data_IF_985121609922
#
_entry.id   IF_985121609922
#
_cell.length_a   1.000
_cell.length_b   1.000
_cell.length_c   1.000
_cell.angle_alpha   90.00
_cell.angle_beta   90.00
_cell.angle_gamma   90.00
#
_symmetry.space_group_name_H-M   'P 1'
#
loop_
_entity.id
_entity.type
_entity.pdbx_description
1 polymer ?
#
# COMPACT_ATOMS: atom_id res chain seq x y z
N UNK A 1 -73.43 -16.14 -0.69
CA UNK A 1 -72.99 -16.21 -1.52
C UNK A 1 -72.47 -15.44 -2.38
N UNK A 2 -71.60 -16.01 -3.06
CA UNK A 2 -70.96 -14.93 -4.03
C UNK A 2 -69.51 -14.33 -2.96
N UNK A 3 -68.31 -13.81 -3.88
CA UNK A 3 -67.52 -14.41 -4.80
C UNK A 3 -66.32 -13.47 -4.67
N UNK A 4 -65.15 -14.33 -4.75
CA UNK A 4 -64.08 -13.78 -5.62
C UNK A 4 -63.29 -12.37 -5.73
N UNK A 5 -62.38 -12.52 -6.49
CA UNK A 5 -61.52 -11.56 -7.16
C UNK A 5 -61.27 -10.30 -7.27
N UNK A 6 -60.35 -9.40 -8.04
CA UNK A 6 -59.12 -8.84 -7.95
C UNK A 6 -58.98 -7.71 -8.09
N UNK A 7 -57.55 -7.37 -7.92
CA UNK A 7 -55.90 -6.83 -8.78
C UNK A 7 -56.54 -6.13 -9.65
N UNK A 8 -55.21 -5.40 -9.35
CA UNK A 8 -54.60 -4.35 -10.33
C UNK A 8 -55.22 -3.05 -10.53
N UNK A 9 -54.16 -2.29 -10.36
CA UNK A 9 -53.04 -0.92 -10.97
C UNK A 9 -53.91 0.18 -11.28
N UNK A 10 -53.07 1.16 -10.83
CA UNK A 10 -53.05 2.48 -11.51
C UNK A 10 -51.00 3.12 -11.78
N UNK A 11 -50.96 3.28 -12.79
CA UNK A 11 -49.73 4.11 -13.37
C UNK A 11 -50.46 4.77 -13.86
N UNK A 12 -49.97 6.01 -13.95
CA UNK A 12 -50.29 7.30 -15.15
C UNK A 12 -48.94 7.94 -15.83
N UNK A 13 -48.55 7.47 -16.79
CA UNK A 13 -47.67 8.29 -17.43
C UNK A 13 -48.64 8.89 -18.51
N UNK A 14 -48.61 10.07 -18.59
CA UNK A 14 -49.58 10.57 -19.69
C UNK A 14 -48.65 12.29 -20.59
N UNK A 15 -48.35 12.09 -21.48
CA UNK A 15 -48.11 12.91 -22.58
C UNK A 15 -46.88 14.11 -22.63
N UNK A 16 -45.93 13.95 -23.26
CA UNK A 16 -46.18 14.24 -24.77
C UNK A 16 -46.50 15.21 -25.80
N UNK A 17 -45.49 15.86 -26.26
CA UNK A 17 -45.77 16.73 -27.56
C UNK A 17 -44.66 17.49 -28.18
N UNK A 18 -43.56 16.95 -28.71
CA UNK A 18 -43.72 17.48 -30.29
C UNK A 18 -43.08 18.63 -30.87
N UNK A 19 -41.84 18.70 -31.24
CA UNK A 19 -41.76 19.30 -33.01
C UNK A 19 -40.55 20.75 -32.87
N UNK A 20 -39.70 20.65 -33.71
CA UNK A 20 -39.16 21.81 -34.23
C UNK A 20 -37.59 21.44 -34.67
N UNK A 21 -37.40 21.38 -36.50
CA UNK A 21 -36.23 21.99 -36.90
C UNK A 21 -35.69 22.84 -36.96
N UNK A 22 -33.68 22.85 -37.00
CA UNK A 22 -33.66 23.84 -37.92
C UNK A 22 -31.96 24.38 -37.70
N UNK A 23 -31.06 23.55 -38.32
CA UNK A 23 -29.80 24.13 -38.94
C UNK A 23 -28.29 24.97 -37.78
N UNK A 24 -27.62 23.80 -38.37
CA UNK A 24 -26.51 24.15 -38.72
C UNK A 24 -25.23 24.33 -37.31
N UNK A 25 -24.38 23.81 -38.07
CA UNK A 25 -22.75 23.31 -38.50
C UNK A 25 -21.88 22.35 -38.02
N UNK A 26 -21.47 21.84 -38.78
CA UNK A 26 -19.89 20.98 -38.91
C UNK A 26 -19.46 21.25 -38.20
N UNK A 27 -18.63 20.42 -37.52
CA UNK A 27 -17.31 19.94 -36.66
C UNK A 27 -17.00 18.53 -36.50
N UNK A 28 -15.79 17.67 -37.15
CA UNK A 28 -16.00 16.36 -37.41
C UNK A 28 -15.05 16.37 -35.48
N UNK A 29 -14.24 14.85 -35.42
CA UNK A 29 -13.80 14.31 -33.84
C UNK A 29 -12.05 14.54 -34.06
N UNK A 30 -12.08 14.60 -32.77
CA UNK A 30 -10.16 15.03 -32.75
C UNK A 30 -9.69 15.36 -31.27
N UNK A 31 -9.05 14.84 -30.25
CA UNK A 31 -7.48 15.35 -29.55
C UNK A 31 -7.95 16.66 -28.75
N UNK A 32 -7.96 16.89 -27.44
CA UNK A 32 -6.95 17.47 -26.93
C UNK A 32 -5.90 16.81 -26.17
N UNK A 33 -4.58 17.19 -26.84
CA UNK A 33 -3.34 16.81 -25.95
C UNK A 33 -2.84 18.24 -25.64
N UNK A 34 -1.48 18.45 -24.83
CA UNK A 34 -1.49 19.09 -23.63
C UNK A 34 -0.22 20.52 -24.33
N UNK A 35 -0.92 21.77 -23.89
CA UNK A 35 0.13 22.78 -24.14
C UNK A 35 -0.45 24.14 -23.56
N UNK A 36 -0.43 24.99 -22.79
CA UNK A 36 1.19 25.48 -21.65
C UNK A 36 0.55 26.50 -21.14
N UNK A 37 1.33 27.10 -20.18
CA UNK A 37 1.76 28.44 -19.37
C UNK A 37 3.03 28.38 -18.75
N UNK A 38 4.24 28.78 -18.74
CA UNK A 38 4.48 30.17 -20.07
C UNK A 38 6.04 30.64 -20.45
N UNK A 39 6.11 31.73 -20.91
CA UNK A 39 7.72 32.63 -20.96
C UNK A 39 8.79 32.17 -20.77
N UNK A 40 9.95 32.55 -21.16
CA UNK A 40 10.23 33.39 -22.27
C UNK A 40 11.32 33.87 -21.66
N UNK A 41 12.66 34.36 -22.95
CA UNK A 41 13.59 35.08 -23.45
C UNK A 41 14.90 33.73 -23.24
N UNK A 42 15.77 33.76 -24.82
CA UNK A 42 15.87 34.96 -25.39
C UNK A 42 17.58 34.64 -25.13
N UNK A 43 18.80 34.47 -25.98
CA UNK A 43 19.14 33.85 -27.41
C UNK A 43 20.94 33.96 -27.67
N UNK A 44 20.99 33.14 -28.42
CA UNK A 44 22.39 33.60 -29.10
C UNK A 44 23.94 32.91 -28.75
N UNK A 45 24.35 32.06 -29.47
CA UNK A 45 25.37 31.45 -30.20
C UNK A 45 27.06 31.90 -29.57
N UNK A 46 27.88 31.18 -29.88
CA UNK A 46 29.29 30.98 -30.60
C UNK A 46 29.88 30.16 -29.53
N UNK A 47 30.57 29.09 -30.22
CA UNK A 47 31.62 29.13 -31.60
C UNK A 47 32.92 29.66 -31.17
N UNK A 48 33.71 27.78 -30.77
CA UNK A 48 35.20 27.98 -30.87
C UNK A 48 35.90 27.03 -30.84
N UNK A 49 36.71 27.07 -32.03
CA UNK A 49 37.37 25.79 -32.80
C UNK A 49 38.60 25.34 -32.37
N UNK A 50 38.83 24.24 -32.47
CA UNK A 50 39.46 23.09 -31.80
C UNK A 50 41.35 23.26 -32.05
N UNK A 51 42.05 22.42 -31.31
CA UNK A 51 43.56 22.11 -31.50
C UNK A 51 44.99 23.05 -31.65
N UNK A 52 45.67 22.19 -30.80
CA UNK A 52 46.38 21.59 -31.23
C UNK A 52 47.02 20.05 -30.28
N UNK A 53 47.34 18.92 -30.76
CA UNK A 53 47.80 17.97 -29.80
C UNK A 53 49.24 18.27 -29.03
N UNK A 54 48.95 17.30 -28.06
CA UNK A 54 50.55 17.16 -27.20
C UNK A 54 50.54 15.90 -26.89
N UNK A 55 51.38 14.81 -27.33
CA UNK A 55 51.68 13.30 -26.82
C UNK A 55 51.99 13.63 -25.76
N UNK A 56 51.64 12.11 -25.09
CA UNK A 56 51.72 10.93 -24.48
C UNK A 56 52.09 11.48 -22.74
N UNK A 57 51.29 10.65 -21.91
CA UNK A 57 51.14 10.62 -20.09
C UNK A 57 49.94 9.19 -20.30
N UNK A 58 50.86 7.86 -20.23
CA UNK A 58 50.33 7.19 -19.91
C UNK A 58 49.57 6.81 -18.26
N UNK A 59 48.73 6.56 -18.40
CA UNK A 59 47.81 6.68 -16.97
C UNK A 59 46.63 5.58 -17.14
N UNK A 60 46.78 4.05 -17.22
CA UNK A 60 46.07 3.37 -17.23
C UNK A 60 45.68 3.51 -15.51
N UNK A 61 44.55 3.56 -15.14
CA UNK A 61 43.02 3.45 -14.35
C UNK A 61 42.03 2.86 -15.22
N UNK A 62 41.56 1.70 -14.30
CA UNK A 62 40.38 1.23 -14.56
C UNK A 62 39.25 1.76 -14.46
N UNK A 63 38.23 2.11 -15.53
CA UNK A 63 37.42 2.59 -15.87
C UNK A 63 36.69 3.81 -14.94
N UNK A 64 36.28 4.59 -15.80
CA UNK A 64 35.74 5.72 -15.55
C UNK A 64 33.53 5.69 -15.49
N UNK A 65 33.24 6.57 -15.12
CA UNK A 65 31.58 6.08 -14.61
C UNK A 65 31.27 7.02 -13.91
N UNK A 66 31.47 8.43 -14.33
CA UNK A 66 30.66 9.51 -14.15
C UNK A 66 29.43 9.50 -14.96
N UNK A 67 27.94 8.92 -14.21
CA UNK A 67 26.37 9.74 -13.55
C UNK A 67 25.24 8.62 -12.85
N UNK A 68 24.75 9.36 -12.64
CA UNK A 68 23.41 9.18 -11.66
C UNK A 68 23.46 8.83 -10.38
N UNK A 69 23.01 10.31 -9.58
CA UNK A 69 21.98 10.26 -9.74
C UNK A 69 21.11 10.10 -8.47
N UNK A 70 20.68 11.40 -7.63
CA UNK A 70 20.26 11.09 -6.75
C UNK A 70 18.94 10.07 -6.04
N UNK A 71 18.74 9.03 -5.36
CA UNK A 71 17.84 8.26 -4.61
C UNK A 71 17.97 7.59 -3.34
N UNK A 72 17.83 7.94 -2.38
CA UNK A 72 18.07 7.92 -0.96
C UNK A 72 16.63 6.79 -1.19
N UNK A 73 16.84 5.76 -1.50
CA UNK A 73 15.67 4.59 -1.46
C UNK A 73 15.73 4.56 0.04
N UNK A 74 15.09 4.33 1.03
CA UNK A 74 14.86 4.18 2.58
C UNK A 74 15.30 2.71 1.88
N UNK A 75 16.56 2.16 2.98
CA UNK A 75 17.23 0.76 3.07
C UNK A 75 15.95 -0.01 3.38
N UNK A 76 15.45 -0.82 2.90
CA UNK A 76 14.23 -1.95 3.00
C UNK A 76 14.90 -3.19 4.52
N UNK A 77 14.49 -2.67 5.56
CA UNK A 77 14.56 -3.28 6.86
C UNK A 77 14.50 -4.99 6.80
N UNK A 78 13.99 -5.69 6.25
CA UNK A 78 14.26 -7.02 5.53
C UNK A 78 14.20 -7.20 3.93
N UNK A 79 14.64 -7.48 3.10
CA UNK A 79 15.52 -8.31 2.19
C UNK A 79 13.55 -8.85 1.71
N UNK A 80 13.73 -8.74 0.38
CA UNK A 80 12.25 -9.64 -0.13
C UNK A 80 12.50 -11.17 0.46
N UNK A 81 13.89 -12.14 0.43
CA UNK A 81 13.61 -13.39 1.24
C UNK A 81 13.28 -13.37 2.37
N UNK A 82 13.76 -12.43 3.38
CA UNK A 82 13.39 -12.80 4.53
C UNK A 82 12.26 -12.16 4.72
N UNK A 83 11.42 -11.28 4.29
CA UNK A 83 10.25 -10.96 4.22
C UNK A 83 8.97 -12.25 3.68
N UNK A 84 9.56 -13.18 2.76
CA UNK A 84 8.52 -14.50 2.24
C UNK A 84 8.62 -15.23 3.73
N UNK A 85 10.03 -15.94 3.90
CA UNK A 85 9.79 -16.30 5.24
C UNK A 85 8.87 -15.88 6.33
N UNK A 86 9.29 -14.64 6.91
CA UNK A 86 8.34 -14.16 7.85
C UNK A 86 7.00 -13.98 7.26
N UNK A 87 6.44 -13.73 5.91
CA UNK A 87 4.97 -13.93 5.55
C UNK A 87 4.10 -15.18 5.41
N UNK A 88 5.46 -16.25 5.26
CA UNK A 88 5.14 -17.71 4.96
C UNK A 88 4.84 -17.97 6.30
N UNK A 89 5.83 -18.16 7.60
CA UNK A 89 5.58 -18.59 8.97
C UNK A 89 4.38 -17.98 9.69
N UNK A 90 4.21 -16.84 9.26
CA UNK A 90 3.11 -16.05 10.23
C UNK A 90 1.37 -16.64 9.56
N UNK A 91 1.31 -17.09 8.30
CA UNK A 91 0.37 -18.11 7.33
C UNK A 91 -0.25 -19.80 8.01
N UNK A 92 2.02 -20.09 8.29
CA UNK A 92 1.25 -21.64 8.75
C UNK A 92 0.74 -21.26 10.24
N UNK A 93 1.00 -20.53 11.52
CA UNK A 93 0.65 -20.17 12.40
C UNK A 93 -0.83 -19.79 12.60
N UNK A 94 -1.31 -19.10 11.51
CA UNK A 94 -3.10 -19.68 11.22
C UNK A 94 -3.32 -18.68 9.86
N UNK A 95 -4.29 -19.00 9.54
CA UNK A 95 -5.08 -18.46 8.06
C UNK A 95 -5.05 -17.14 8.22
N UNK A 96 -4.69 -15.84 7.32
CA UNK A 96 -4.94 -14.49 7.93
C UNK A 96 -5.19 -14.33 6.42
N UNK A 97 -5.56 -12.57 6.82
CA UNK A 97 -5.42 -11.84 5.54
C UNK A 97 -4.18 -10.76 5.41
N UNK A 98 -3.62 -10.20 4.46
CA UNK A 98 -2.95 -9.63 4.06
C UNK A 98 -2.41 -8.40 4.96
N UNK A 99 -3.48 -7.93 5.37
CA UNK A 99 -3.68 -6.50 6.61
C UNK A 99 -3.32 -6.68 8.07
N UNK A 100 -3.93 -7.83 8.04
CA UNK A 100 -3.56 -8.87 9.13
C UNK A 100 -1.94 -9.22 9.41
N UNK A 101 -1.38 -9.96 8.08
CA UNK A 101 -0.21 -10.18 7.79
C UNK A 101 0.87 -8.55 8.32
N UNK A 102 0.47 -7.48 7.92
CA UNK A 102 1.34 -6.25 7.97
C UNK A 102 0.83 -6.00 9.53
N UNK A 103 0.06 -5.83 10.31
CA UNK A 103 -0.09 -5.75 11.66
C UNK A 103 0.76 -6.71 12.67
N UNK A 104 1.02 -8.00 12.62
CA UNK A 104 1.48 -8.48 13.14
C UNK A 104 3.25 -8.27 13.06
N UNK A 105 3.21 -8.52 12.05
CA UNK A 105 4.80 -7.64 11.61
C UNK A 105 5.28 -7.10 12.49
N UNK A 106 4.15 -5.89 11.93
CA UNK A 106 3.96 -4.51 13.14
C UNK A 106 4.21 -4.78 14.48
N UNK A 107 3.18 -5.59 15.11
CA UNK A 107 3.25 -6.05 16.28
C UNK A 107 4.40 -6.96 16.99
N UNK A 108 4.92 -7.70 16.54
CA UNK A 108 6.24 -8.42 16.27
C UNK A 108 7.00 -8.23 16.15
N UNK A 109 7.72 -6.46 15.97
CA UNK A 109 8.64 -5.70 15.94
C UNK A 109 8.90 -4.97 17.30
N UNK A 110 7.25 -4.57 17.77
CA UNK A 110 6.69 -3.28 19.14
C UNK A 110 6.69 -2.17 18.47
N UNK A 111 6.25 -2.21 17.08
CA UNK A 111 5.74 -1.14 16.75
C UNK A 111 7.21 -0.21 15.90
N UNK A 112 8.01 -1.09 15.69
CA UNK A 112 9.05 -0.09 14.94
C UNK A 112 8.98 -0.58 13.54
N UNK A 113 8.11 -1.72 13.13
CA UNK A 113 8.13 -2.14 11.70
C UNK A 113 7.36 -2.21 11.32
N UNK A 114 6.98 -1.50 10.17
CA UNK A 114 5.41 -2.23 9.70
C UNK A 114 6.04 -2.07 8.00
N UNK A 115 5.48 -3.51 7.47
CA UNK A 115 6.42 -3.50 5.68
C UNK A 115 4.50 -2.68 5.06
N UNK A 116 5.11 -2.20 3.80
CA UNK A 116 4.07 -1.27 3.12
C UNK A 116 2.69 -2.76 2.42
N UNK A 117 1.97 -2.23 1.59
CA UNK A 117 0.91 -2.83 1.19
C UNK A 117 1.30 -3.30 0.24
N UNK A 118 2.28 -2.37 -0.89
CA UNK A 118 3.33 -2.68 -1.92
C UNK A 118 4.25 -3.26 -2.04
N UNK A 119 4.53 -4.16 -0.97
CA UNK A 119 5.96 -5.09 -0.81
C UNK A 119 4.90 -5.80 -0.34
N UNK A 120 3.92 -6.66 0.39
CA UNK A 120 3.36 -7.57 1.11
C UNK A 120 2.61 -7.79 -0.35
N UNK A 121 1.83 -7.18 -0.85
CA UNK A 121 0.44 -8.43 -1.62
C UNK A 121 1.39 -8.38 -2.70
N UNK A 122 2.54 -8.05 -3.35
CA UNK A 122 3.11 -8.96 -4.31
C UNK A 122 4.12 -10.34 -4.02
N UNK A 123 4.70 -10.24 -2.80
CA UNK A 123 5.16 -11.06 -2.18
C UNK A 123 3.86 -12.25 -1.54
N UNK A 124 2.64 -11.85 -1.52
CA UNK A 124 1.80 -12.85 -0.81
C UNK A 124 1.66 -13.59 -2.77
N UNK A 125 1.09 -12.73 -3.37
CA UNK A 125 1.18 -12.91 -5.23
C UNK A 125 2.10 -13.97 -5.47
N UNK A 126 3.78 -14.11 -5.69
CA UNK A 126 5.21 -14.65 -5.16
C UNK A 126 4.46 -16.03 -4.92
N UNK A 127 4.43 -16.33 -3.46
CA UNK A 127 3.96 -17.34 -2.33
C UNK A 127 2.93 -18.61 -3.39
N UNK A 128 1.78 -17.06 -3.83
CA UNK A 128 1.05 -18.47 -3.79
C UNK A 128 0.89 -18.98 -5.66
N UNK A 129 1.85 -18.15 -6.29
CA UNK A 129 2.51 -18.28 -7.76
C UNK A 129 3.30 -19.53 -7.38
N UNK A 130 3.83 -19.58 -6.29
CA UNK A 130 4.72 -20.79 -6.10
C UNK A 130 4.11 -22.14 -5.08
N UNK A 131 3.13 -22.07 -5.25
CA UNK A 131 2.02 -22.76 -4.46
C UNK A 131 2.70 -23.13 -2.90
N UNK A 132 3.41 -22.18 -2.18
CA UNK A 132 3.20 -21.69 -0.70
C UNK A 132 2.15 -21.92 -0.01
N UNK A 133 1.51 -20.95 -0.25
CA UNK A 133 0.31 -20.16 0.22
C UNK A 133 -0.97 -20.63 -0.84
N UNK A 134 -2.39 -21.27 -0.33
CA UNK A 134 -3.74 -21.21 -1.48
C UNK A 134 -4.63 -19.92 -0.10
N UNK A 135 -5.43 -19.46 -1.21
CA UNK A 135 -6.94 -18.82 -1.08
C UNK A 135 -7.90 -19.04 -0.34
N UNK A 136 -7.88 -19.34 0.64
CA UNK A 136 -9.27 -19.65 1.11
C UNK A 136 -10.45 -18.49 1.19
N UNK A 137 -11.58 -18.71 1.41
CA UNK A 137 -12.83 -18.53 1.71
C UNK A 137 -12.60 -17.37 2.98
N UNK A 138 -12.78 -16.11 3.03
CA UNK A 138 -13.04 -15.86 4.39
C UNK A 138 -14.12 -15.09 4.77
N UNK A 139 -14.39 -14.14 5.86
CA UNK A 139 -15.46 -13.83 6.27
C UNK A 139 -15.93 -12.65 5.45
N UNK A 140 -16.89 -12.16 4.57
CA UNK A 140 -17.48 -11.04 3.42
C UNK A 140 -16.76 -11.62 2.78
N UNK A 141 -15.90 -10.43 1.77
CA UNK A 141 -15.47 -10.29 0.50
C UNK A 141 -13.93 -10.51 0.79
N UNK A 142 -13.74 -10.67 2.07
CA UNK A 142 -12.00 -11.01 2.13
C UNK A 142 -11.37 -12.38 2.17
N UNK A 143 -10.70 -12.15 1.52
CA UNK A 143 -9.75 -13.68 1.13
C UNK A 143 -8.74 -14.28 2.17
N UNK A 144 -8.36 -15.51 2.82
CA UNK A 144 -7.83 -15.58 3.60
C UNK A 144 -6.83 -16.41 2.58
N UNK A 145 -5.20 -16.05 3.50
CA UNK A 145 -3.98 -16.85 3.33
C UNK A 145 -3.92 -18.21 3.90
N UNK A 146 -3.90 -19.21 3.39
CA UNK A 146 -3.70 -20.27 4.06
C UNK A 146 -2.55 -21.05 3.25
N UNK A 147 -1.78 -22.02 4.28
CA UNK A 147 -0.47 -22.46 4.00
C UNK A 147 -0.47 -23.64 3.35
N UNK A 148 0.26 -23.94 2.13
CA UNK A 148 0.30 -25.61 2.18
C UNK A 148 1.19 -26.64 2.26
N UNK A 149 0.96 -27.84 2.12
CA UNK A 149 2.23 -28.75 2.21
C UNK A 149 3.62 -28.68 1.22
N UNK A 150 3.31 -27.94 0.33
CA UNK A 150 4.41 -27.21 -0.36
C UNK A 150 4.91 -26.09 0.61
N UNK A 151 4.61 -25.27 1.16
CA UNK A 151 4.79 -24.59 2.22
C UNK A 151 5.61 -24.87 2.97
N UNK A 152 4.38 -25.55 4.05
CA UNK A 152 5.25 -26.45 4.96
C UNK A 152 6.33 -27.20 5.14
N UNK A 153 6.56 -27.75 3.70
CA UNK A 153 8.19 -28.08 3.83
C UNK A 153 9.06 -27.22 3.52
N UNK A 154 8.74 -26.24 2.67
CA UNK A 154 9.69 -25.34 2.69
C UNK A 154 10.14 -24.49 3.95
N UNK A 155 9.07 -24.30 4.86
CA UNK A 155 9.53 -23.89 5.98
C UNK A 155 10.75 -24.56 6.33
N UNK A 156 10.60 -25.83 6.51
CA UNK A 156 11.33 -26.59 7.52
C UNK A 156 12.40 -26.71 6.63
N UNK A 157 12.61 -26.66 5.36
CA UNK A 157 13.86 -26.50 4.73
C UNK A 157 14.84 -25.04 5.16
N UNK A 158 13.84 -24.28 5.16
CA UNK A 158 14.54 -23.43 5.84
C UNK A 158 14.27 -22.45 7.39
N UNK A 159 14.67 -23.83 8.23
CA UNK A 159 13.99 -23.46 9.60
C UNK A 159 15.30 -22.57 10.19
N UNK A 160 16.38 -22.62 9.67
CA UNK A 160 17.82 -21.35 10.45
C UNK A 160 17.05 -20.31 10.09
N UNK A 161 17.07 -19.58 8.29
CA UNK A 161 16.73 -18.81 8.21
C UNK A 161 15.16 -18.13 8.73
N UNK A 162 14.28 -19.02 9.15
CA UNK A 162 12.74 -18.66 9.70
C UNK A 162 13.54 -18.26 11.18
N UNK A 163 13.96 -18.90 11.87
CA UNK A 163 14.54 -18.04 12.99
C UNK A 163 15.59 -17.21 13.27
N UNK A 164 16.38 -16.73 12.38
CA UNK A 164 17.07 -15.36 12.01
C UNK A 164 15.98 -14.29 12.09
N UNK A 165 15.02 -14.33 11.16
CA UNK A 165 14.24 -13.60 10.95
C UNK A 165 13.21 -12.90 12.07
N UNK A 166 12.65 -14.07 12.81
CA UNK A 166 12.13 -14.17 13.79
C UNK A 166 12.65 -13.46 14.88
N UNK A 167 13.85 -13.83 15.18
CA UNK A 167 14.84 -13.83 16.15
C UNK A 167 15.12 -11.66 16.33
N UNK A 168 15.25 -11.59 14.47
CA UNK A 168 15.22 -10.04 14.32
C UNK A 168 14.08 -9.23 14.89
N UNK A 169 12.94 -9.76 14.84
CA UNK A 169 11.69 -9.19 14.50
C UNK A 169 11.70 -8.90 16.30
N UNK A 170 12.10 -10.01 17.07
CA UNK A 170 11.88 -9.78 18.74
C UNK A 170 12.90 -9.07 19.08
N UNK A 171 14.52 -8.92 18.64
CA UNK A 171 15.55 -7.99 18.92
C UNK A 171 15.07 -6.52 18.77
N UNK A 172 14.15 -6.38 17.76
CA UNK A 172 13.80 -4.83 17.43
C UNK A 172 12.55 -4.24 18.55
N UNK A 173 11.86 -5.53 18.93
CA UNK A 173 10.55 -4.95 19.42
C UNK A 173 11.57 -4.47 21.26
N UNK A 174 12.32 -5.98 21.78
CA UNK A 174 13.33 -5.63 23.03
C UNK A 174 13.63 -4.27 23.07
N UNK A 175 13.93 -3.99 21.64
CA UNK A 175 15.27 -2.51 22.05
C UNK A 175 14.51 -1.11 21.71
N UNK A 176 12.57 -1.53 21.43
CA UNK A 176 12.04 -0.24 21.42
C UNK A 176 11.33 -0.24 22.73
N UNK A 177 11.27 -1.01 23.51
CA UNK A 177 11.15 -1.53 24.73
C UNK A 177 12.02 -0.51 26.23
N UNK A 178 13.34 -1.21 25.25
CA UNK A 178 13.97 0.27 26.23
C UNK A 178 14.28 1.11 26.30
N UNK A 179 14.12 2.07 25.08
CA UNK A 179 14.13 3.22 24.56
C UNK A 179 12.46 3.92 25.33
N UNK A 180 12.85 4.79 26.11
CA UNK A 180 12.10 5.75 26.78
C UNK A 180 10.09 6.39 26.28
N UNK A 181 10.33 5.33 24.80
CA UNK A 181 8.88 6.24 24.03
C UNK A 181 8.19 4.75 24.68
N UNK A 182 8.55 4.07 25.83
CA UNK A 182 7.46 2.25 26.23
C UNK A 182 5.80 3.45 26.72
N UNK A 183 6.16 4.10 27.51
CA UNK A 183 4.84 5.25 27.82
C UNK A 183 4.02 5.12 26.68
N UNK A 184 4.72 5.97 25.62
CA UNK A 184 4.09 6.52 24.57
C UNK A 184 3.29 5.22 23.81
N UNK A 185 4.14 4.42 23.29
CA UNK A 185 3.52 3.11 22.60
C UNK A 185 3.09 2.48 23.05
N UNK A 186 2.80 2.36 25.12
CA UNK A 186 1.77 1.37 25.24
C UNK A 186 0.46 2.60 25.65
N UNK A 187 0.18 3.87 25.01
CA UNK A 187 -0.80 4.60 24.75
C UNK A 187 -1.45 4.36 23.05
N UNK A 188 -0.40 4.38 22.51
CA UNK A 188 -0.93 4.28 21.30
C UNK A 188 -1.72 2.65 20.81
N UNK A 189 -0.85 1.56 21.62
CA UNK A 189 -1.91 0.57 21.78
C UNK A 189 -2.92 0.24 21.90
N UNK A 190 -3.02 1.20 23.45
CA UNK A 190 -4.55 1.34 24.09
C UNK A 190 -5.52 1.75 22.64
N UNK A 191 -4.60 3.13 22.20
CA UNK A 191 -5.97 3.51 21.15
C UNK A 191 -6.14 2.66 20.22
N UNK A 192 -5.01 2.14 19.46
CA UNK A 192 -5.68 1.47 19.07
C UNK A 192 -6.48 0.14 18.93
N UNK A 193 -6.60 -0.52 20.17
CA UNK A 193 -7.44 -1.36 20.63
C UNK A 193 -8.31 -0.66 20.76
N UNK A 194 -8.97 0.07 21.38
CA UNK A 194 -10.18 1.15 21.74
C UNK A 194 -10.63 1.05 20.25
N UNK A 195 -10.35 1.91 19.17
CA UNK A 195 -10.39 2.60 18.71
C UNK A 195 -11.10 1.09 16.96
N UNK A 196 -10.25 -0.05 17.24
CA UNK A 196 -10.90 -1.04 16.89
C UNK A 196 -12.05 -1.97 17.40
N UNK A 197 -12.64 -1.49 19.00
CA UNK A 197 -13.22 -2.12 19.19
C UNK A 197 -14.75 -1.19 19.23
N UNK A 198 -14.08 -0.06 18.65
CA UNK A 198 -15.26 1.40 18.42
C UNK A 198 -16.02 0.64 17.04
N UNK A 199 -14.87 0.69 16.06
CA UNK A 199 -15.48 0.30 14.77
C UNK A 199 -16.00 -1.10 14.33
N UNK A 200 -15.23 -2.08 14.92
CA UNK A 200 -16.01 -3.78 14.49
C UNK A 200 -17.34 -3.68 15.52
N UNK A 201 -17.81 -2.51 16.41
CA UNK A 201 -19.17 -3.10 16.72
C UNK A 201 -20.05 -2.51 15.85
N UNK A 202 -21.28 -3.33 15.59
CA UNK A 202 -22.22 -2.75 14.67
C UNK A 202 -22.68 -1.98 14.84
N UNK A 203 -22.89 -0.88 13.47
CA UNK A 203 -23.56 0.09 13.51
C UNK A 203 -22.24 1.64 13.72
N UNK A 204 -21.25 1.12 13.24
CA UNK A 204 -20.13 2.34 13.27
C UNK A 204 -20.42 2.70 11.67
N UNK A 205 -21.54 3.92 11.65
CA UNK A 205 -21.91 4.90 10.57
C UNK A 205 -20.94 5.29 9.87
N UNK A 206 -20.48 6.25 8.95
CA UNK A 206 -19.98 7.31 8.53
C UNK A 206 -19.23 8.17 9.27
N UNK A 207 -20.23 8.86 9.67
CA UNK A 207 -20.11 9.68 11.13
C UNK A 207 -19.33 9.10 12.20
N UNK A 208 -19.26 8.10 12.45
CA UNK A 208 -18.21 7.76 13.89
C UNK A 208 -17.21 7.67 13.38
N UNK A 209 -16.76 7.10 11.96
CA UNK A 209 -15.39 7.47 11.55
C UNK A 209 -14.54 8.72 11.30
N UNK A 210 -15.48 9.48 10.79
CA UNK A 210 -15.10 11.15 11.17
C UNK A 210 -14.67 11.85 12.56
N UNK A 211 -15.55 11.22 13.00
CA UNK A 211 -15.24 11.69 14.68
C UNK A 211 -14.36 11.05 15.27
N UNK A 212 -13.90 9.72 15.00
CA UNK A 212 -12.73 9.06 15.43
C UNK A 212 -11.32 10.20 14.71
N UNK A 213 -11.40 9.94 13.65
CA UNK A 213 -10.74 11.04 13.00
C UNK A 213 -9.74 12.31 13.33
N UNK A 214 -10.99 13.23 13.69
CA UNK A 214 -10.82 14.40 14.52
C UNK A 214 -10.41 14.56 15.82
N UNK A 215 -10.45 13.27 16.64
CA UNK A 215 -9.80 12.81 17.89
C UNK A 215 -8.66 13.01 17.70
N UNK A 216 -8.53 11.98 16.54
CA UNK A 216 -6.47 11.92 16.49
C UNK A 216 -6.19 12.94 16.25
N UNK A 217 -7.01 13.95 15.04
CA UNK A 217 -6.15 15.06 14.60
C UNK A 217 -5.99 15.76 16.06
N UNK A 218 -6.85 16.22 16.65
CA UNK A 218 -6.97 17.11 17.56
C UNK A 218 -5.51 16.60 18.55
N UNK A 219 -5.41 15.44 18.96
CA UNK A 219 -4.29 15.11 19.83
C UNK A 219 -2.90 15.10 19.24
N UNK A 220 -3.34 15.06 18.15
CA UNK A 220 -1.41 15.56 16.98
C UNK A 220 -1.41 16.38 17.38
N UNK A 221 -2.80 17.85 16.93
CA UNK A 221 -2.03 19.18 17.15
C UNK A 221 -1.92 19.47 18.73
N UNK A 222 -2.28 18.90 19.68
CA UNK A 222 -2.09 19.24 21.13
C UNK A 222 -0.30 18.74 21.23
N UNK A 223 0.06 17.79 20.61
CA UNK A 223 1.18 16.99 20.52
C UNK A 223 1.83 17.86 19.91
N UNK A 224 2.24 18.27 18.81
CA UNK A 224 2.75 19.47 17.95
C UNK A 224 3.17 20.44 18.61
N UNK A 225 2.28 20.61 19.78
CA UNK A 225 2.47 22.58 20.61
C UNK A 225 3.16 22.69 21.86
N UNK A 226 3.38 20.95 22.44
CA UNK A 226 4.49 20.71 23.87
C UNK A 226 5.75 21.23 23.17
#
# INVERSE_FOLDING_TARGET
MDDAMADRGFDPRGFGHRGGRGHGRFFGPGGFGPEGFGRGFGGGRAGGRGGPFGEDGFGDGPFGGGRGGRGGGRRRLFGNDALKLILLKLIADAPRHGYDLIREIESLSGSVYAPSPGVVYPTLTLLADMDLIAEQPGEGSRKLFAITEAGTAHLAEHEAGVAEVMEKLAHLARKAERNDAAPVRRALQNMRVAIQHRLEKEGADSQTMFDVAALIDEAASKIERL
#
